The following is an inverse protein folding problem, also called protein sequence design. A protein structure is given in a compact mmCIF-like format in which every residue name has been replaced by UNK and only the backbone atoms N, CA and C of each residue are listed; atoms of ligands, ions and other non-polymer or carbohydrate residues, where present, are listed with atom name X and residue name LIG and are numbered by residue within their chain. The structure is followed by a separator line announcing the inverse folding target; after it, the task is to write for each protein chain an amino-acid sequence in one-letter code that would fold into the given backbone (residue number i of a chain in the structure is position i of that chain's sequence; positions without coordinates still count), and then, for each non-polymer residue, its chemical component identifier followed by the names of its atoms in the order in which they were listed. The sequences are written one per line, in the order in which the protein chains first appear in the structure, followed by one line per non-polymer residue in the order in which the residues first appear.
data_IF_198513172062
#
_entry.id   IF_198513172062
#
_cell.length_a   1.000
_cell.length_b   1.000
_cell.length_c   1.000
_cell.angle_alpha   90.00
_cell.angle_beta   90.00
_cell.angle_gamma   90.00
#
_symmetry.space_group_name_H-M   'P 1'
#
loop_
_entity.id
_entity.type
_entity.pdbx_description
1 polymer ?
#
# COMPACT_ATOMS: atom_id res chain seq x y z
N UNK A 1 9.62 -6.55 -16.70
CA UNK A 1 8.87 -6.89 -17.16
C UNK A 1 7.99 -6.01 -18.03
N UNK A 2 7.73 -5.88 -19.85
CA UNK A 2 7.14 -5.10 -19.98
C UNK A 2 5.37 -5.32 -19.78
N UNK A 3 4.85 -3.88 -19.92
CA UNK A 3 3.30 -3.79 -19.49
C UNK A 3 2.61 -5.04 -20.09
N UNK A 4 2.70 -5.37 -21.64
CA UNK A 4 1.91 -6.24 -22.28
C UNK A 4 2.12 -7.75 -21.64
N UNK A 5 3.47 -8.04 -20.98
CA UNK A 5 3.17 -9.55 -20.62
C UNK A 5 2.67 -8.87 -19.22
N UNK A 6 2.64 -7.81 -18.15
CA UNK A 6 2.03 -7.81 -17.20
C UNK A 6 0.22 -7.92 -17.58
N UNK A 7 -0.31 -7.43 -18.51
CA UNK A 7 -1.64 -7.34 -19.14
C UNK A 7 -1.89 -8.91 -18.91
N UNK A 8 -0.77 -9.63 -20.28
CA UNK A 8 -1.58 -11.11 -20.72
C UNK A 8 -1.51 -11.92 -19.47
N UNK A 9 -1.04 -11.76 -18.20
CA UNK A 9 -0.50 -13.06 -16.73
C UNK A 9 -2.57 -12.92 -16.36
N UNK A 10 -3.67 -11.93 -16.58
CA UNK A 10 -4.75 -11.88 -16.36
C UNK A 10 -4.87 -11.55 -14.45
N UNK A 11 -6.19 -11.71 -14.29
CA UNK A 11 -6.07 -11.45 -12.83
C UNK A 11 -6.15 -12.55 -11.95
N UNK A 12 -6.08 -12.02 -10.30
CA UNK A 12 -5.36 -13.21 -9.55
C UNK A 12 -6.57 -13.17 -9.12
N UNK A 13 -7.34 -14.50 -8.19
CA UNK A 13 -7.79 -14.33 -6.46
C UNK A 13 -6.92 -14.03 -5.80
N UNK A 14 -5.43 -13.96 -5.40
CA UNK A 14 -4.90 -13.76 -4.01
C UNK A 14 -3.57 -13.09 -4.43
N UNK A 15 -3.17 -11.84 -4.04
CA UNK A 15 -2.08 -11.22 -4.44
C UNK A 15 -1.42 -11.33 -2.97
N UNK A 16 0.31 -11.81 -2.91
CA UNK A 16 0.68 -11.78 -1.54
C UNK A 16 2.29 -10.76 -2.02
N UNK A 17 1.92 -9.90 -1.12
CA UNK A 17 2.66 -8.88 -1.40
C UNK A 17 3.58 -8.48 0.00
N UNK A 18 5.26 -8.81 -0.08
CA UNK A 18 5.43 -8.64 1.45
C UNK A 18 6.77 -8.11 1.35
N UNK A 19 7.24 -7.06 2.32
CA UNK A 19 8.46 -6.26 2.11
C UNK A 19 9.02 -5.70 1.06
N UNK A 20 7.80 -5.04 0.18
CA UNK A 20 8.57 -4.10 -1.25
C UNK A 20 7.88 -3.29 -0.95
N UNK A 21 6.70 -2.69 -0.61
CA UNK A 21 5.81 -1.36 -0.01
C UNK A 21 6.68 -0.59 -0.20
N UNK A 22 7.75 -0.12 0.83
CA UNK A 22 8.57 0.75 1.55
C UNK A 22 9.35 0.93 0.61
N UNK A 23 9.63 -0.33 -0.35
CA UNK A 23 11.22 0.47 -0.95
C UNK A 23 10.36 1.23 -2.55
N UNK A 24 9.06 1.32 -2.92
CA UNK A 24 8.62 1.66 -3.62
C UNK A 24 8.54 3.14 -3.55
N UNK A 25 9.06 4.37 -4.19
CA UNK A 25 9.14 5.93 -4.28
C UNK A 25 7.16 6.49 -4.36
N UNK A 26 6.89 5.58 -5.39
CA UNK A 26 5.24 5.63 -6.03
C UNK A 26 4.16 4.96 -5.12
N UNK A 27 4.33 4.94 -3.79
CA UNK A 27 3.46 3.73 -3.09
C UNK A 27 2.00 3.64 -3.47
N UNK A 28 1.34 4.88 -3.68
CA UNK A 28 -0.38 4.57 -4.04
C UNK A 28 -0.56 4.07 -5.60
N UNK A 29 0.39 4.45 -6.26
CA UNK A 29 0.09 3.83 -7.98
C UNK A 29 0.86 2.43 -7.43
N UNK A 30 1.37 1.83 -6.64
CA UNK A 30 1.71 0.81 -6.77
C UNK A 30 1.16 0.12 -6.29
N UNK A 31 0.12 0.18 -4.99
CA UNK A 31 -1.10 -0.48 -4.46
C UNK A 31 -2.56 -0.45 -5.40
N UNK A 32 -2.26 0.93 -6.42
CA UNK A 32 -3.30 1.07 -7.28
C UNK A 32 -3.30 -0.35 -8.54
N UNK A 33 -1.98 -0.35 -8.78
CA UNK A 33 -2.11 -1.56 -9.65
C UNK A 33 -2.14 -2.71 -8.99
N UNK A 34 -1.88 -3.07 -7.42
CA UNK A 34 -2.12 -4.40 -6.93
C UNK A 34 -3.91 -4.49 -6.75
N UNK A 35 -4.43 -3.51 -7.16
CA UNK A 35 -5.88 -3.29 -7.43
C UNK A 35 -6.35 -4.09 -8.17
N UNK A 36 -5.70 -3.49 -9.63
CA UNK A 36 -5.99 -3.60 -11.13
C UNK A 36 -6.09 -5.02 -11.36
N UNK A 37 -4.92 -5.41 -10.76
CA UNK A 37 -4.07 -7.19 -11.05
C UNK A 37 -5.97 -8.44 -10.03
N UNK A 38 -6.63 -7.35 -9.46
CA UNK A 38 -7.01 -8.48 -8.75
C UNK A 38 -8.60 -9.10 -9.43
N UNK A 39 -9.05 -10.27 -9.54
CA UNK A 39 -10.68 -10.38 -9.93
C UNK A 39 -11.38 -9.75 -8.35
N UNK A 40 -12.93 -9.26 -9.01
CA UNK A 40 -13.55 -9.37 -7.69
C UNK A 40 -13.63 -10.02 -6.92
N UNK A 41 -13.76 -9.78 -5.36
CA UNK A 41 -13.82 -10.86 -4.64
C UNK A 41 -12.14 -11.41 -4.23
N UNK A 42 -11.29 -11.11 -4.99
CA UNK A 42 -10.33 -11.33 -4.16
C UNK A 42 -9.29 -10.25 -3.60
N UNK A 43 -8.32 -11.00 -2.79
CA UNK A 43 -7.45 -10.88 -1.87
C UNK A 43 -6.34 -10.08 -2.08
N UNK A 44 -5.73 -8.91 -1.04
CA UNK A 44 -4.36 -9.11 -0.79
C UNK A 44 -4.06 -8.96 0.37
N UNK A 45 -3.10 -9.79 0.54
CA UNK A 45 -2.06 -9.45 1.48
C UNK A 45 -1.00 -8.62 1.57
N UNK A 46 -0.92 -7.72 1.82
CA UNK A 46 -0.21 -6.75 2.19
C UNK A 46 1.15 -6.44 3.71
N UNK A 47 1.99 -6.69 3.16
CA UNK A 47 3.32 -6.66 4.40
C UNK A 47 3.91 -5.02 4.32
N UNK A 48 4.55 -4.82 5.16
CA UNK A 48 5.67 -3.25 4.85
C UNK A 48 5.76 -2.88 6.21
N UNK A 49 7.04 -2.21 6.11
CA UNK A 49 7.75 -1.91 7.65
C UNK A 49 7.11 -0.61 7.60
N UNK A 50 6.77 0.09 8.62
CA UNK A 50 6.12 1.08 8.58
C UNK A 50 6.94 2.14 10.07
N UNK A 51 6.64 3.77 9.72
CA UNK A 51 6.82 4.28 10.40
C UNK A 51 6.74 3.96 11.76
N UNK A 52 7.90 3.63 12.66
CA UNK A 52 8.24 3.94 14.42
C UNK A 52 7.34 5.31 15.01
N UNK A 53 6.23 5.32 15.85
CA UNK A 53 6.37 6.42 16.50
C UNK A 53 5.27 6.43 17.54
N UNK A 54 4.85 7.52 18.22
CA UNK A 54 3.90 7.49 19.01
C UNK A 54 2.14 7.26 18.70
N UNK A 55 1.44 6.95 18.71
CA UNK A 55 -0.24 6.72 18.55
C UNK A 55 -0.15 7.36 17.58
N UNK A 56 -0.23 8.60 17.96
CA UNK A 56 -0.44 9.60 16.81
C UNK A 56 0.18 10.04 15.60
N UNK A 57 1.45 9.37 15.63
CA UNK A 57 1.93 9.03 14.21
C UNK A 57 1.98 8.44 13.69
N UNK A 58 1.12 7.14 13.99
CA UNK A 58 1.07 5.92 13.83
C UNK A 58 -0.20 5.96 13.05
N UNK A 59 -1.39 6.35 14.17
CA UNK A 59 -2.61 6.77 13.08
C UNK A 59 -2.57 7.89 11.96
N UNK A 60 -2.09 9.37 11.75
CA UNK A 60 -1.39 9.70 11.21
C UNK A 60 -1.23 9.15 9.40
N UNK A 61 -1.92 10.11 8.25
CA UNK A 61 -1.01 9.33 7.01
C UNK A 61 -0.13 10.37 6.52
N UNK A 62 1.02 9.91 7.14
CA UNK A 62 2.69 10.72 6.88
C UNK A 62 3.77 9.46 6.13
N UNK A 63 4.15 9.80 5.47
CA UNK A 63 5.82 9.18 4.90
C UNK A 63 6.93 9.78 5.02
N UNK A 64 8.02 8.69 5.96
CA UNK A 64 9.15 9.18 6.23
C UNK A 64 9.97 8.90 5.12
N UNK A 65 10.63 9.71 4.27
CA UNK A 65 11.84 9.61 3.28
C UNK A 65 13.07 9.77 3.60
N UNK A 66 13.42 8.20 3.45
CA UNK A 66 14.98 8.06 3.74
C UNK A 66 15.71 8.43 2.37
N UNK A 67 16.97 8.85 2.39
CA UNK A 67 17.99 8.76 1.25
C UNK A 67 18.61 7.45 1.47
N UNK A 68 19.22 7.07 0.40
CA UNK A 68 19.97 5.80 0.21
C UNK A 68 20.85 5.23 1.28
N UNK A 69 21.80 6.26 1.53
CA UNK A 69 22.80 6.09 2.71
C UNK A 69 22.06 6.66 4.34
N UNK A 70 21.10 6.71 4.39
CA UNK A 70 20.43 6.91 5.56
C UNK A 70 19.63 6.21 5.99
N UNK A 71 18.92 5.31 5.63
CA UNK A 71 18.47 3.85 6.31
C UNK A 71 19.03 2.44 5.63
N UNK A 72 19.92 2.10 7.14
CA UNK A 72 20.98 1.24 7.60
C UNK A 72 21.79 1.00 6.09
N UNK A 73 22.61 1.95 5.48
CA UNK A 73 23.69 1.87 4.50
C UNK A 73 23.03 1.22 3.47
N UNK A 74 22.21 0.75 3.17
CA UNK A 74 21.57 -0.35 2.24
C UNK A 74 21.84 0.08 0.73
N UNK A 75 21.79 1.04 0.39
CA UNK A 75 21.49 2.61 -0.29
C UNK A 75 20.46 2.25 -1.42
N UNK A 76 19.21 1.83 -1.00
CA UNK A 76 18.13 1.01 -1.14
C UNK A 76 16.75 2.73 -1.03
N UNK A 77 16.58 2.66 -2.13
CA UNK A 77 15.35 4.18 -1.61
C UNK A 77 14.41 3.48 -0.75
N UNK A 78 14.09 4.32 0.22
CA UNK A 78 13.15 3.90 1.19
C UNK A 78 12.31 4.84 1.86
N UNK A 79 10.95 4.61 2.04
CA UNK A 79 9.94 5.39 2.23
C UNK A 79 8.99 4.87 3.00
N UNK A 80 9.34 4.97 4.56
CA UNK A 80 8.45 4.48 5.54
C UNK A 80 7.38 5.16 5.80
N UNK A 81 6.11 4.39 5.40
CA UNK A 81 4.49 4.96 5.73
C UNK A 81 4.11 4.78 7.06
N UNK A 82 3.62 5.82 7.71
CA UNK A 82 2.64 5.58 8.60
C UNK A 82 1.50 3.96 8.46
N UNK A 83 0.89 3.70 9.22
CA UNK A 83 0.09 2.43 8.74
C UNK A 83 -1.27 3.06 8.71
N UNK A 84 -1.82 4.14 8.92
CA UNK A 84 -2.63 5.71 8.53
C UNK A 84 -2.59 5.69 7.36
N UNK A 85 -1.20 5.85 6.57
CA UNK A 85 -0.97 6.00 5.18
C UNK A 85 -1.22 4.78 4.47
N UNK A 86 -0.50 3.96 4.56
CA UNK A 86 -1.36 2.43 3.90
C UNK A 86 -2.60 1.85 4.12
N UNK A 87 -3.45 2.80 5.08
CA UNK A 87 -4.83 1.95 5.33
C UNK A 87 -5.09 3.33 4.44
N UNK A 88 -5.07 4.52 4.13
CA UNK A 88 -5.68 5.53 3.02
C UNK A 88 -5.59 5.27 1.70
N UNK A 89 -3.88 4.46 1.21
CA UNK A 89 -3.69 3.91 0.21
C UNK A 89 -4.69 2.90 -0.49
N UNK A 90 -4.71 2.18 0.33
CA UNK A 90 -5.92 0.83 0.19
C UNK A 90 -7.02 1.94 0.02
N UNK A 91 -7.37 2.64 0.64
CA UNK A 91 -8.99 3.30 0.70
C UNK A 91 -8.87 3.78 -0.56
N UNK A 92 -8.37 4.63 -0.73
CA UNK A 92 -7.71 5.06 -2.13
C UNK A 92 -7.82 4.91 -3.61
N UNK A 93 -7.22 3.15 -3.52
CA UNK A 93 -7.33 2.57 -4.53
C UNK A 93 -8.54 1.64 -4.50
N UNK A 94 -9.12 1.55 -3.77
CA UNK A 94 -10.59 1.39 -3.70
C UNK A 94 -11.19 -0.33 -2.89
N UNK A 95 -10.50 -0.37 -2.12
CA UNK A 95 -10.46 -1.93 -1.28
C UNK A 95 -11.07 -1.49 -0.14
N UNK A 96 -12.13 -2.33 -0.15
CA UNK A 96 -13.01 -2.84 1.73
C UNK A 96 -12.40 -3.86 2.43
N UNK A 97 -13.28 -3.82 3.30
CA UNK A 97 -12.60 -5.13 4.34
C UNK A 97 -11.26 -4.91 4.63
N UNK A 98 -11.07 -4.08 5.03
CA UNK A 98 -9.00 -4.00 5.11
C UNK A 98 -9.29 -3.92 6.79
N UNK A 99 -8.46 -5.52 6.74
CA UNK A 99 -7.76 -5.58 8.28
C UNK A 99 -6.51 -5.70 8.75
N UNK A 100 -5.77 -5.20 9.61
CA UNK A 100 -4.61 -4.80 9.80
C UNK A 100 -4.14 -6.03 10.80
N UNK A 101 -3.03 -6.04 10.96
CA UNK A 101 -2.28 -7.32 12.43
C UNK A 101 -1.37 -6.21 12.15
N UNK A 102 -0.62 -6.55 13.53
CA UNK A 102 0.43 -6.04 14.15
C UNK A 102 1.05 -7.27 14.77
N UNK A 103 0.84 -8.59 14.39
CA UNK A 103 1.57 -9.92 14.54
C UNK A 103 3.32 -9.93 14.86
N UNK A 104 4.12 -8.87 13.83
CA UNK A 104 5.05 -8.62 13.95
C UNK A 104 6.14 -7.67 15.61
N UNK A 105 5.25 -7.06 16.00
CA UNK A 105 5.58 -5.94 17.07
C UNK A 105 6.09 -6.73 18.32
N UNK A 106 5.91 -7.73 18.32
CA UNK A 106 6.45 -8.97 19.84
C UNK A 106 7.39 -9.40 19.51
N UNK A 107 8.50 -9.62 18.12
CA UNK A 107 9.38 -10.48 18.08
C UNK A 107 10.45 -10.11 17.46
N UNK A 108 10.88 -8.66 17.35
CA UNK A 108 11.75 -7.93 17.44
C UNK A 108 12.01 -6.41 17.93
N UNK A 109 12.53 -6.11 18.76
CA UNK A 109 12.80 -4.85 19.16
C UNK A 109 13.86 -4.01 18.45
N UNK A 110 14.40 -4.75 18.06
CA UNK A 110 15.80 -4.01 17.24
C UNK A 110 15.67 -4.14 15.44
N UNK A 111 14.02 -4.13 15.24
CA UNK A 111 13.62 -3.05 13.54
C UNK A 111 13.55 -1.97 13.91
N UNK A 112 13.90 -1.20 13.41
CA UNK A 112 13.85 0.09 12.65
C UNK A 112 12.67 0.05 11.65
N UNK A 113 11.68 0.70 12.56
CA UNK A 113 10.26 0.46 11.97
C UNK A 113 9.27 -0.48 12.59
N UNK A 114 8.25 -0.67 12.53
CA UNK A 114 7.26 -1.88 12.74
C UNK A 114 7.07 -2.34 11.73
N UNK A 115 7.02 -4.10 11.53
CA UNK A 115 6.66 -4.19 10.94
C UNK A 115 4.78 -5.12 10.84
N UNK A 116 4.17 -4.06 9.89
CA UNK A 116 2.84 -4.76 9.96
C UNK A 116 1.87 -5.38 8.46
N UNK A 117 1.22 -6.08 8.50
CA UNK A 117 0.47 -6.35 7.29
C UNK A 117 -0.89 -6.04 7.81
N UNK A 118 -1.63 -6.25 6.27
CA UNK A 118 -3.04 -5.65 5.88
C UNK A 118 -3.40 -7.15 5.22
N UNK A 119 -4.57 -6.99 5.29
CA UNK A 119 -5.56 -8.14 4.40
C UNK A 119 -6.76 -7.13 4.35
N UNK A 120 -6.71 -6.75 2.39
CA UNK A 120 -7.52 -6.13 1.37
C UNK A 120 -8.36 -6.81 0.63
N UNK A 121 -9.51 -6.46 0.41
CA UNK A 121 -10.47 -7.21 -0.64
C UNK A 121 -10.99 -6.32 -1.69
N UNK A 122 -11.14 -6.94 -2.70
CA UNK A 122 -11.25 -5.99 -3.93
C UNK A 122 -13.04 -6.41 -3.85
N UNK A 123 -13.74 -5.58 -3.46
CA UNK A 123 -15.38 -5.80 -4.38
C UNK A 123 -15.92 -5.09 -5.22
N UNK A 124 -15.24 -4.21 -6.08
CA UNK A 124 -15.88 -3.35 -6.99
C UNK A 124 -14.42 -2.96 -8.26
N UNK A 125 -14.81 -3.22 -9.25
CA UNK A 125 -14.23 -2.79 -10.55
C UNK A 125 -13.97 -1.04 -10.53
N UNK A 126 -14.64 -0.04 -9.89
CA UNK A 126 -14.25 0.91 -10.03
C UNK A 126 -13.22 1.47 -8.46
N UNK A 127 -12.35 1.01 -8.39
CA UNK A 127 -11.67 1.18 -7.60
C UNK A 127 -11.42 2.66 -7.28
N UNK A 128 -11.71 2.86 -6.48
CA UNK A 128 -12.07 4.43 -5.26
C UNK A 128 -12.52 5.48 -6.19
N UNK A 129 -13.72 5.18 -6.63
CA UNK A 129 -14.60 5.38 -7.16
C UNK A 129 -15.42 6.13 -6.19
N UNK A 130 -15.74 5.18 -5.20
CA UNK A 130 -16.30 5.63 -3.66
C UNK A 130 -16.14 6.46 -2.91
N UNK A 131 -14.38 6.22 -2.93
CA UNK A 131 -13.51 7.17 -2.13
C UNK A 131 -13.77 8.77 -2.68
N UNK A 132 -13.39 8.90 -3.94
CA UNK A 132 -13.63 10.38 -4.17
C UNK A 132 -15.09 10.30 -4.54
N UNK A 133 -15.92 10.29 -4.23
CA UNK A 133 -17.73 10.48 -4.04
C UNK A 133 -17.50 11.14 -2.84
N UNK A 134 -17.26 10.17 -2.09
CA UNK A 134 -17.07 10.47 -0.59
C UNK A 134 -16.31 11.53 0.02
N UNK A 135 -15.12 11.77 -0.54
CA UNK A 135 -14.61 12.96 -0.11
C UNK A 135 -14.48 14.31 -0.99
N UNK A 136 -15.88 14.03 -1.69
CA UNK A 136 -16.18 15.39 -2.35
C UNK A 136 -15.30 15.82 -3.56
N UNK A 137 -13.83 14.88 -3.55
CA UNK A 137 -12.74 15.45 -4.48
C UNK A 137 -13.50 15.34 -6.50
N UNK A 138 -12.90 15.91 -7.24
CA UNK A 138 -13.71 15.67 -8.28
C UNK A 138 -12.78 14.97 -9.24
N UNK A 139 -13.64 13.88 -9.99
CA UNK A 139 -13.79 12.77 -10.28
C UNK A 139 -11.74 12.91 -11.44
N UNK A 140 -11.66 14.10 -11.41
CA UNK A 140 -10.64 14.42 -12.77
C UNK A 140 -9.50 14.46 -12.10
N UNK A 141 -9.32 14.34 -10.78
CA UNK A 141 -8.29 13.61 -10.14
C UNK A 141 -7.91 12.20 -9.80
N UNK A 142 -8.42 11.26 -10.14
CA UNK A 142 -8.47 10.01 -10.18
C UNK A 142 -7.15 9.88 -10.99
N UNK A 143 -5.96 9.44 -10.05
CA UNK A 143 -4.97 9.12 -9.93
C UNK A 143 -4.93 7.85 -10.85
N UNK A 144 -4.84 7.89 -12.74
CA UNK A 144 -4.45 6.61 -12.56
C UNK A 144 -4.44 6.48 -14.14
N UNK A 145 -5.55 6.71 -14.75
CA UNK A 145 -6.00 6.71 -16.40
C UNK A 145 -4.95 7.82 -17.45
N UNK A 146 -3.57 7.86 -16.98
CA UNK A 146 -2.64 8.66 -17.85
C UNK A 146 -1.98 7.38 -17.64
N UNK A 147 -1.59 6.38 -18.81
CA UNK A 147 -0.50 5.43 -19.16
C UNK A 147 0.15 4.37 -18.88
#
# INVERSE_FOLDING_TARGET
MPQAEIDALGQFDLIWCTGVLYHNAEQLRFVRRLYKFLDIGGWLALESSTLRGPSLLREGAYVQIHYPRTYRDTGTVTHLPTAGAVKAWLSMAGFAEIRDSRCFEKDNPDLVGLRMAWLARKTDEDGGGLYYAKSGLNPSYRLGDST
#
